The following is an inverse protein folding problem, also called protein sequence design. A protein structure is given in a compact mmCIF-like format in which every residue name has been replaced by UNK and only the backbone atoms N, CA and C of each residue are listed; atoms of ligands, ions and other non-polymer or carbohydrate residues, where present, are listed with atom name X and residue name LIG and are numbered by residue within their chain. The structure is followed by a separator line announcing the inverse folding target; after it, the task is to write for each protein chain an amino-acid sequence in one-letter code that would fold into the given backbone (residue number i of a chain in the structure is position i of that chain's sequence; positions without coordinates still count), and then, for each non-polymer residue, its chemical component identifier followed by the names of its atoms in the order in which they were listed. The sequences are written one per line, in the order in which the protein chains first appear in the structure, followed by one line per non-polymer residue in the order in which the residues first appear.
data_IF_492811860801
#
_entry.id   IF_492811860801
#
_cell.length_a   1.000
_cell.length_b   1.000
_cell.length_c   1.000
_cell.angle_alpha   90.00
_cell.angle_beta   90.00
_cell.angle_gamma   90.00
#
_symmetry.space_group_name_H-M   'P 1'
#
loop_
_entity.id
_entity.type
_entity.pdbx_description
1 polymer ?
#
# COMPACT_ATOMS: atom_id res chain seq x y z
N UNK A 1 36.07 -30.94 109.86
CA UNK A 1 35.41 -29.52 109.12
C UNK A 1 36.27 -29.31 107.91
N UNK A 2 37.41 -29.12 107.95
CA UNK A 2 38.41 -28.48 107.38
C UNK A 2 38.50 -29.78 105.77
N UNK A 3 38.42 -30.67 105.62
CA UNK A 3 38.65 -32.04 104.78
C UNK A 3 36.78 -31.48 103.61
N UNK A 4 36.06 -31.25 104.49
CA UNK A 4 34.53 -31.11 103.51
C UNK A 4 34.76 -30.06 102.99
N UNK A 5 34.96 -28.60 103.70
CA UNK A 5 35.60 -27.55 103.07
C UNK A 5 36.00 -27.42 101.35
N UNK A 6 37.38 -28.21 101.73
CA UNK A 6 38.60 -27.94 101.23
C UNK A 6 37.81 -29.14 99.41
N UNK A 7 36.43 -30.22 100.11
CA UNK A 7 35.89 -30.81 99.16
C UNK A 7 35.29 -30.19 98.72
N UNK A 8 34.18 -29.26 99.28
CA UNK A 8 33.53 -28.21 98.14
C UNK A 8 34.12 -26.83 97.35
N UNK A 9 34.98 -26.43 97.64
CA UNK A 9 36.11 -25.75 96.80
C UNK A 9 36.64 -26.28 95.42
N UNK A 10 37.06 -27.42 95.76
CA UNK A 10 37.41 -28.67 94.76
C UNK A 10 36.10 -28.78 93.21
N UNK A 11 35.35 -29.29 94.07
CA UNK A 11 34.07 -29.43 93.14
C UNK A 11 33.11 -27.98 92.66
N UNK A 12 33.68 -26.96 93.09
CA UNK A 12 33.00 -25.43 92.87
C UNK A 12 34.08 -24.81 91.60
N UNK A 13 35.24 -25.76 92.04
CA UNK A 13 36.38 -25.42 90.58
C UNK A 13 36.48 -26.20 89.57
N UNK A 14 35.61 -27.46 89.60
CA UNK A 14 35.53 -28.24 88.55
C UNK A 14 34.57 -28.18 87.65
N UNK A 15 32.95 -27.49 88.36
CA UNK A 15 31.86 -26.85 88.04
C UNK A 15 32.23 -25.76 87.25
N UNK A 16 33.03 -24.66 87.51
CA UNK A 16 33.32 -24.07 87.07
C UNK A 16 33.90 -24.07 85.83
N UNK A 17 35.11 -25.13 85.65
CA UNK A 17 35.94 -25.37 84.60
C UNK A 17 34.64 -26.04 83.62
N UNK A 18 34.08 -26.91 84.37
CA UNK A 18 33.24 -27.66 82.95
C UNK A 18 32.28 -26.49 82.42
N UNK A 19 31.61 -25.58 83.23
CA UNK A 19 30.96 -24.68 82.37
C UNK A 19 31.40 -23.70 81.24
N UNK A 20 32.90 -23.24 81.75
CA UNK A 20 33.33 -22.55 80.59
C UNK A 20 34.25 -23.05 79.87
N UNK A 21 34.55 -24.79 79.97
CA UNK A 21 34.88 -25.48 78.86
C UNK A 21 33.19 -25.74 77.95
N UNK A 22 32.45 -25.84 77.85
CA UNK A 22 31.12 -25.61 77.60
C UNK A 22 31.04 -24.54 76.86
N UNK A 23 31.22 -23.65 77.68
CA UNK A 23 30.52 -21.77 77.24
C UNK A 23 31.91 -21.47 75.78
N UNK A 24 32.91 -21.69 76.38
CA UNK A 24 34.20 -21.86 75.03
C UNK A 24 33.65 -22.54 73.66
N UNK A 25 33.51 -24.04 73.97
CA UNK A 25 32.82 -24.86 73.05
C UNK A 25 31.53 -24.23 72.10
N UNK A 26 30.90 -24.31 73.17
CA UNK A 26 29.32 -23.46 72.07
C UNK A 26 29.95 -21.52 71.31
N UNK A 27 30.59 -21.25 71.74
CA UNK A 27 31.21 -20.50 71.28
C UNK A 27 32.09 -20.62 69.83
N UNK A 28 32.81 -21.21 69.70
CA UNK A 28 33.65 -22.10 68.99
C UNK A 28 32.44 -23.00 67.69
N UNK A 29 31.72 -23.46 67.84
CA UNK A 29 30.39 -24.21 67.35
C UNK A 29 29.86 -22.56 66.60
N UNK A 30 29.53 -21.86 67.48
CA UNK A 30 29.01 -20.71 66.39
C UNK A 30 30.09 -19.97 65.48
N UNK A 31 30.89 -19.69 66.05
CA UNK A 31 32.33 -19.06 65.32
C UNK A 31 32.10 -19.78 63.90
N UNK A 32 32.37 -20.88 63.95
CA UNK A 32 32.23 -21.75 62.88
C UNK A 32 31.01 -21.90 61.59
N UNK A 33 29.71 -21.98 62.27
CA UNK A 33 29.14 -21.62 61.33
C UNK A 33 28.82 -20.59 61.04
N UNK A 34 29.38 -19.37 61.66
CA UNK A 34 29.42 -18.00 61.04
C UNK A 34 30.19 -17.62 59.94
N UNK A 35 31.79 -18.61 60.47
CA UNK A 35 32.23 -18.85 59.07
C UNK A 35 32.24 -19.24 57.88
N UNK A 36 31.54 -20.47 58.06
CA UNK A 36 30.88 -21.16 56.94
C UNK A 36 29.89 -20.04 56.60
N UNK A 37 28.82 -19.88 57.09
CA UNK A 37 27.41 -19.47 56.21
C UNK A 37 28.13 -17.88 55.81
N UNK A 38 28.97 -17.08 56.11
CA UNK A 38 29.74 -15.87 55.32
C UNK A 38 30.35 -16.16 54.17
N UNK A 39 31.26 -17.17 54.22
CA UNK A 39 32.00 -17.68 52.90
C UNK A 39 31.05 -18.51 52.09
N UNK A 40 29.99 -18.65 52.35
CA UNK A 40 28.98 -19.19 51.02
C UNK A 40 27.98 -17.87 50.75
N UNK A 41 27.60 -17.50 51.97
CA UNK A 41 27.05 -16.09 51.42
C UNK A 41 28.28 -14.84 50.20
N UNK A 42 29.47 -15.15 50.27
CA UNK A 42 30.29 -14.51 49.74
C UNK A 42 30.24 -14.49 48.01
N UNK A 43 30.49 -16.40 48.23
CA UNK A 43 30.80 -16.95 46.95
C UNK A 43 29.02 -16.72 45.78
N UNK A 44 27.98 -17.05 46.62
CA UNK A 44 26.49 -16.95 46.55
C UNK A 44 27.00 -15.30 45.28
N UNK A 45 27.10 -14.33 46.45
CA UNK A 45 27.26 -13.30 45.90
C UNK A 45 28.11 -13.11 44.63
N UNK A 46 29.20 -13.52 44.55
CA UNK A 46 30.35 -13.30 43.44
C UNK A 46 29.29 -14.28 42.12
N UNK A 47 28.77 -15.52 42.68
CA UNK A 47 28.05 -15.50 40.98
C UNK A 47 27.04 -15.33 40.70
N UNK A 48 26.25 -14.50 41.53
CA UNK A 48 25.31 -13.34 40.71
C UNK A 48 25.95 -12.24 40.47
N UNK A 49 26.66 -11.92 40.91
CA UNK A 49 27.53 -10.67 40.47
C UNK A 49 27.79 -11.29 38.93
N UNK A 50 28.99 -11.63 38.75
CA UNK A 50 29.31 -12.46 37.27
C UNK A 50 27.89 -13.29 36.73
N UNK A 51 26.55 -13.26 36.92
CA UNK A 51 24.97 -14.03 35.95
C UNK A 51 25.05 -12.39 35.81
N UNK A 52 24.98 -11.32 36.53
CA UNK A 52 24.21 -9.76 36.19
C UNK A 52 25.26 -9.32 35.06
N UNK A 53 26.61 -9.46 35.34
CA UNK A 53 27.78 -9.00 34.65
C UNK A 53 27.46 -9.58 32.94
N UNK A 54 27.24 -10.76 32.88
CA UNK A 54 27.19 -11.47 31.89
C UNK A 54 25.67 -11.32 30.83
N UNK A 55 24.74 -11.01 31.72
CA UNK A 55 23.42 -10.98 31.33
C UNK A 55 23.89 -9.31 30.57
N UNK A 56 24.49 -8.00 31.05
CA UNK A 56 24.65 -6.45 30.99
C UNK A 56 25.26 -6.99 29.96
N UNK A 57 26.65 -8.06 29.34
CA UNK A 57 27.02 -8.11 27.91
C UNK A 57 25.99 -8.33 27.19
N UNK A 58 25.36 -9.59 27.08
CA UNK A 58 24.40 -9.56 26.26
C UNK A 58 22.95 -9.03 26.19
N UNK A 59 22.70 -8.31 27.01
CA UNK A 59 22.02 -7.35 26.59
C UNK A 59 22.85 -5.81 25.80
N UNK A 60 23.92 -5.82 25.85
CA UNK A 60 24.58 -4.78 24.94
C UNK A 60 25.05 -5.30 24.10
N UNK A 61 25.74 -6.39 23.69
CA UNK A 61 25.62 -6.92 22.30
C UNK A 61 24.01 -6.73 21.71
N UNK A 62 22.86 -7.49 21.94
CA UNK A 62 21.59 -7.53 21.40
C UNK A 62 21.44 -5.80 21.25
N UNK A 63 21.46 -5.34 22.07
CA UNK A 63 21.05 -4.35 21.29
C UNK A 63 21.48 -3.07 20.60
N UNK A 64 23.10 -3.23 20.49
CA UNK A 64 23.91 -3.05 19.00
C UNK A 64 23.54 -3.53 18.28
N UNK A 65 23.41 -5.01 17.95
CA UNK A 65 22.79 -6.17 16.63
C UNK A 65 21.87 -5.35 16.17
N UNK A 66 20.52 -4.94 17.27
CA UNK A 66 19.60 -4.40 16.98
C UNK A 66 18.93 -3.10 16.43
N UNK A 67 20.31 -2.27 16.61
CA UNK A 67 20.42 -0.84 16.57
C UNK A 67 20.97 -0.62 14.99
N UNK A 68 22.18 -1.61 14.61
CA UNK A 68 22.64 -2.10 13.01
C UNK A 68 21.71 -2.52 11.81
N UNK A 69 21.02 -3.77 12.52
CA UNK A 69 20.26 -4.51 11.77
C UNK A 69 18.76 -2.79 11.28
N UNK A 70 18.38 -1.98 12.38
CA UNK A 70 17.24 -1.51 11.85
C UNK A 70 17.98 0.20 11.13
N UNK A 71 19.26 0.26 11.46
CA UNK A 71 20.21 0.93 10.26
C UNK A 71 20.19 0.58 8.61
N UNK A 72 20.51 -0.61 9.16
CA UNK A 72 21.00 -1.75 7.64
C UNK A 72 19.60 -1.57 6.63
N UNK A 73 18.45 -1.78 7.65
CA UNK A 73 16.94 -2.00 6.83
C UNK A 73 17.20 -0.04 6.34
N UNK A 74 16.92 0.54 7.43
CA UNK A 74 16.38 2.00 6.69
C UNK A 74 17.01 2.46 5.98
N UNK A 75 18.39 1.93 5.70
CA UNK A 75 18.88 2.55 4.26
C UNK A 75 18.83 1.68 3.20
N UNK A 76 18.07 0.31 3.19
CA UNK A 76 17.66 -0.25 2.06
C UNK A 76 16.05 -0.38 1.66
N UNK A 77 15.64 0.10 2.70
CA UNK A 77 14.02 0.64 2.65
C UNK A 77 13.73 2.40 1.54
N UNK A 78 14.86 3.39 2.34
CA UNK A 78 15.00 4.36 1.60
C UNK A 78 16.05 4.03 0.19
N UNK A 79 16.74 3.55 -0.46
CA UNK A 79 16.62 2.77 -1.48
C UNK A 79 16.07 2.60 -2.66
N UNK A 80 15.17 1.96 -1.94
CA UNK A 80 14.29 1.30 -2.72
C UNK A 80 13.06 2.03 -2.84
N UNK A 81 12.71 2.88 -2.13
CA UNK A 81 11.71 4.28 -2.19
C UNK A 81 12.36 4.90 -3.41
N UNK A 82 13.54 5.08 -2.97
CA UNK A 82 14.15 6.21 -3.95
C UNK A 82 14.15 5.87 -5.67
N UNK A 83 14.42 4.43 -5.74
CA UNK A 83 14.22 3.75 -6.75
C UNK A 83 12.79 4.20 -7.44
N UNK A 84 11.92 3.50 -6.31
CA UNK A 84 10.32 3.36 -7.04
C UNK A 84 9.87 4.70 -7.70
N UNK A 85 10.52 5.97 -6.93
CA UNK A 85 10.25 7.57 -7.12
C UNK A 85 10.76 7.47 -8.88
N UNK A 86 11.97 7.11 -9.20
CA UNK A 86 12.73 7.41 -10.38
C UNK A 86 11.99 6.75 -11.27
N UNK A 87 11.31 5.31 -10.70
CA UNK A 87 10.46 4.66 -11.75
C UNK A 87 9.18 5.59 -12.42
N UNK A 88 8.85 5.69 -10.82
CA UNK A 88 7.27 6.75 -10.99
C UNK A 88 7.40 7.83 -12.24
N UNK A 89 8.78 8.53 -11.88
CA UNK A 89 8.29 10.16 -12.50
C UNK A 89 8.90 9.55 -14.09
N UNK A 90 10.05 8.10 -14.31
CA UNK A 90 10.31 7.50 -15.73
C UNK A 90 9.06 7.46 -16.46
N UNK A 91 7.96 6.54 -15.78
CA UNK A 91 6.30 6.28 -16.20
C UNK A 91 5.87 7.48 -16.35
N UNK A 92 5.53 8.49 -15.52
CA UNK A 92 4.98 9.70 -15.71
C UNK A 92 5.33 10.84 -17.16
N UNK A 93 7.04 10.50 -17.26
CA UNK A 93 7.23 11.22 -18.53
C UNK A 93 6.76 10.15 -19.77
N UNK A 94 6.36 8.92 -19.47
CA UNK A 94 6.47 8.04 -20.66
C UNK A 94 4.92 8.51 -21.19
N UNK A 95 4.22 8.33 -20.42
CA UNK A 95 2.72 8.44 -20.15
C UNK A 95 2.62 10.06 -21.02
N UNK A 96 3.34 11.21 -20.36
CA UNK A 96 3.36 12.76 -20.72
C UNK A 96 3.60 12.72 -22.57
N UNK A 97 5.06 12.40 -23.00
CA UNK A 97 5.10 11.80 -24.11
C UNK A 97 4.25 10.92 -25.23
N UNK A 98 3.58 9.95 -24.68
CA UNK A 98 2.23 9.57 -25.43
C UNK A 98 1.11 10.06 -25.62
N UNK A 99 0.79 10.84 -24.32
CA UNK A 99 -0.21 12.02 -24.57
C UNK A 99 0.07 13.04 -25.55
N UNK A 100 1.34 13.72 -25.52
CA UNK A 100 1.93 14.37 -26.51
C UNK A 100 1.36 13.97 -27.90
N UNK A 101 2.12 12.44 -28.23
CA UNK A 101 1.82 11.83 -29.30
C UNK A 101 0.85 11.68 -29.99
N UNK A 102 -0.54 11.20 -29.21
CA UNK A 102 -1.64 11.31 -29.74
C UNK A 102 -2.47 12.60 -29.69
N UNK A 103 -1.98 13.53 -28.68
CA UNK A 103 -3.16 14.80 -29.22
C UNK A 103 -2.20 15.96 -31.12
N UNK A 104 -1.01 15.02 -30.93
CA UNK A 104 -0.46 15.36 -32.34
C UNK A 104 -0.84 14.63 -33.86
N UNK A 105 -1.43 13.15 -33.21
CA UNK A 105 -1.94 12.32 -34.22
C UNK A 105 -3.39 12.89 -34.47
N UNK A 106 -3.95 12.94 -33.51
CA UNK A 106 -5.54 14.28 -33.34
C UNK A 106 -5.34 15.25 -34.34
N UNK A 107 -4.29 15.59 -34.03
CA UNK A 107 -4.34 17.20 -34.89
C UNK A 107 -4.36 16.90 -36.29
N UNK A 108 -3.20 16.16 -36.86
CA UNK A 108 -2.94 15.44 -38.36
C UNK A 108 -4.13 15.08 -38.90
N UNK A 109 -5.43 14.50 -37.86
CA UNK A 109 -6.37 13.88 -38.79
C UNK A 109 -7.55 14.94 -39.18
N UNK A 110 -7.45 16.03 -38.98
CA UNK A 110 -8.80 16.92 -39.12
C UNK A 110 -8.19 17.54 -40.68
N UNK A 111 -8.30 16.91 -41.90
CA UNK A 111 -8.18 17.51 -42.87
C UNK A 111 -9.07 16.02 -43.60
N UNK A 112 -10.57 16.10 -43.06
CA UNK A 112 -11.62 15.01 -43.80
C UNK A 112 -11.54 15.64 -45.54
N UNK A 113 -10.82 14.96 -46.35
CA UNK A 113 -11.15 15.16 -47.76
C UNK A 113 -12.52 15.52 -47.99
N UNK A 114 -12.84 16.36 -48.72
CA UNK A 114 -14.39 16.32 -48.71
C UNK A 114 -14.74 15.20 -49.76
N UNK A 115 -15.49 14.60 -49.19
CA UNK A 115 -16.02 13.12 -50.15
C UNK A 115 -17.00 13.70 -51.31
N UNK A 116 -16.58 13.44 -52.68
CA UNK A 116 -17.17 14.19 -53.43
C UNK A 116 -18.65 13.39 -53.79
N UNK A 117 -19.61 13.12 -53.32
CA UNK A 117 -21.32 13.07 -53.59
C UNK A 117 -20.91 12.79 -54.88
N UNK A 118 -21.64 11.25 -55.31
CA UNK A 118 -21.71 10.21 -56.00
C UNK A 118 -23.30 11.31 -56.83
N UNK A 119 -23.62 11.56 -58.11
CA UNK A 119 -24.79 12.17 -58.43
C UNK A 119 -25.83 11.66 -58.18
N UNK A 120 -26.12 10.63 -57.58
CA UNK A 120 -27.77 9.62 -57.13
C UNK A 120 -27.46 10.10 -55.87
N UNK A 121 -26.48 10.41 -55.08
CA UNK A 121 -26.25 10.83 -53.43
C UNK A 121 -26.64 12.70 -53.27
N UNK A 122 -26.42 12.92 -54.71
CA UNK A 122 -26.45 14.57 -54.31
C UNK A 122 -28.38 14.51 -54.59
N UNK A 123 -28.41 13.87 -55.92
CA UNK A 123 -30.12 14.11 -56.01
C UNK A 123 -31.23 13.22 -54.98
N UNK A 124 -30.58 12.47 -53.95
CA UNK A 124 -31.16 11.99 -52.86
C UNK A 124 -31.27 12.94 -51.78
N UNK A 125 -29.87 13.25 -51.29
CA UNK A 125 -30.06 14.53 -50.68
C UNK A 125 -30.67 16.18 -50.58
N UNK A 126 -31.11 16.45 -52.34
CA UNK A 126 -31.74 17.30 -52.10
C UNK A 126 -33.17 16.72 -52.39
N UNK A 127 -33.67 15.75 -52.49
CA UNK A 127 -34.79 15.52 -52.63
C UNK A 127 -35.54 15.11 -50.90
N UNK A 128 -34.51 14.61 -50.12
CA UNK A 128 -34.37 14.64 -48.38
C UNK A 128 -34.57 15.60 -48.07
N UNK A 129 -33.78 16.82 -48.81
CA UNK A 129 -34.29 18.51 -48.01
C UNK A 129 -35.09 18.77 -48.46
N UNK A 130 -35.47 19.23 -49.39
CA UNK A 130 -37.01 19.58 -49.87
C UNK A 130 -37.90 18.55 -49.41
N UNK A 131 -38.11 17.46 -48.61
CA UNK A 131 -39.14 17.05 -47.96
C UNK A 131 -39.63 17.60 -46.72
N UNK A 132 -38.14 17.49 -45.88
CA UNK A 132 -38.10 17.83 -44.53
C UNK A 132 -38.45 19.38 -44.54
N UNK A 133 -38.21 20.10 -45.65
CA UNK A 133 -38.72 21.63 -45.66
C UNK A 133 -39.94 21.70 -45.98
N UNK A 134 -40.71 20.59 -45.92
CA UNK A 134 -42.16 21.38 -46.15
C UNK A 134 -43.30 21.06 -44.57
N UNK A 135 -44.09 22.35 -44.67
CA UNK A 135 -44.73 22.50 -43.81
C UNK A 135 -45.40 21.10 -42.80
N UNK A 136 -45.39 21.08 -41.43
CA UNK A 136 -46.23 19.61 -40.76
C UNK A 136 -47.52 19.80 -40.56
N UNK A 137 -47.81 20.85 -40.57
CA UNK A 137 -49.76 21.33 -40.71
C UNK A 137 -50.36 20.72 -42.37
N UNK A 138 -49.41 20.54 -43.56
CA UNK A 138 -50.30 20.25 -44.48
C UNK A 138 -51.24 19.34 -44.20
N UNK A 139 -52.36 19.29 -44.75
CA UNK A 139 -53.64 18.32 -44.81
C UNK A 139 -53.01 17.33 -45.36
N UNK A 140 -53.81 15.92 -45.90
CA UNK A 140 -53.36 15.09 -46.51
C UNK A 140 -53.16 14.84 -48.28
N UNK A 141 -54.65 15.84 -48.64
CA UNK A 141 -54.60 16.45 -49.96
C UNK A 141 -53.02 17.12 -50.53
N UNK A 142 -52.59 18.34 -49.48
CA UNK A 142 -52.13 18.94 -49.81
C UNK A 142 -50.54 18.44 -49.87
N UNK A 143 -50.18 17.69 -48.95
CA UNK A 143 -49.29 16.71 -48.78
C UNK A 143 -49.11 15.64 -49.91
N UNK A 144 -50.05 15.44 -50.95
CA UNK A 144 -49.92 14.41 -52.06
C UNK A 144 -49.43 15.41 -52.94
N UNK A 145 -49.89 16.64 -53.01
CA UNK A 145 -49.52 17.73 -53.88
C UNK A 145 -47.66 17.87 -53.62
N UNK A 146 -47.34 18.88 -52.47
CA UNK A 146 -46.53 18.98 -52.84
C UNK A 146 -45.35 17.62 -52.52
N UNK A 147 -45.65 16.55 -52.49
CA UNK A 147 -44.52 15.40 -52.49
C UNK A 147 -44.49 15.17 -54.34
N UNK A 148 -45.46 15.37 -55.10
CA UNK A 148 -45.67 15.17 -56.77
C UNK A 148 -44.64 16.45 -57.30
N UNK A 149 -44.75 17.65 -56.13
CA UNK A 149 -44.18 18.87 -57.11
C UNK A 149 -43.04 18.82 -56.84
N UNK A 150 -42.02 18.06 -55.67
CA UNK A 150 -41.16 18.09 -55.08
C UNK A 150 -40.32 16.71 -56.12
N UNK A 151 -41.15 16.13 -56.64
CA UNK A 151 -41.02 15.05 -57.59
C UNK A 151 -40.24 15.33 -58.85
N UNK A 152 -41.57 16.17 -59.21
CA UNK A 152 -41.56 16.99 -60.69
C UNK A 152 -39.91 17.98 -60.07
N UNK A 153 -39.98 18.39 -59.17
CA UNK A 153 -38.68 19.93 -59.60
C UNK A 153 -37.47 19.39 -59.20
N UNK A 154 -37.59 17.81 -58.83
CA UNK A 154 -36.30 17.13 -58.51
C UNK A 154 -35.88 16.34 -60.16
N UNK A 155 -37.03 15.90 -60.75
CA UNK A 155 -36.59 15.59 -62.10
C UNK A 155 -36.00 16.81 -63.13
N UNK A 156 -36.50 17.69 -62.93
CA UNK A 156 -36.15 19.20 -64.39
C UNK A 156 -34.81 19.65 -63.35
N UNK A 157 -34.85 19.60 -62.23
CA UNK A 157 -33.93 20.04 -61.58
C UNK A 157 -32.20 19.18 -61.95
N UNK A 158 -32.54 17.85 -62.17
CA UNK A 158 -31.63 17.41 -62.11
C UNK A 158 -31.51 16.52 -63.65
N UNK A 159 -32.33 17.07 -64.46
CA UNK A 159 -31.99 16.29 -65.89
C UNK A 159 -32.39 14.96 -65.71
N UNK A 160 -33.29 14.34 -65.02
CA UNK A 160 -33.19 12.65 -64.69
C UNK A 160 -34.53 12.41 -65.07
N UNK A 161 -34.98 10.90 -65.63
CA UNK A 161 -36.23 10.66 -65.67
C UNK A 161 -36.91 9.96 -64.57
N UNK A 162 -38.42 10.31 -63.89
CA UNK A 162 -39.41 9.47 -63.46
C UNK A 162 -38.50 8.38 -62.94
N UNK A 163 -38.04 7.08 -63.89
CA UNK A 163 -37.71 6.29 -63.71
C UNK A 163 -36.73 5.68 -62.68
N UNK A 164 -35.80 6.92 -63.06
CA UNK A 164 -34.34 6.69 -62.15
C UNK A 164 -34.56 7.45 -61.08
N UNK A 165 -35.25 8.72 -61.19
CA UNK A 165 -35.61 9.39 -59.35
C UNK A 165 -36.48 8.09 -58.62
N UNK A 166 -37.05 7.25 -58.98
CA UNK A 166 -38.00 6.03 -58.54
C UNK A 166 -36.72 4.96 -58.11
N UNK A 167 -36.09 5.04 -59.11
CA UNK A 167 -34.73 3.81 -58.60
C UNK A 167 -33.32 4.15 -57.89
N UNK A 168 -33.47 5.88 -57.59
CA UNK A 168 -33.02 6.70 -56.08
C UNK A 168 -33.57 6.13 -54.89
N UNK A 169 -34.82 7.02 -55.18
CA UNK A 169 -35.73 6.78 -53.82
C UNK A 169 -35.35 5.11 -53.41
N UNK A 170 -35.78 4.49 -54.29
CA UNK A 170 -35.71 2.58 -53.82
C UNK A 170 -33.67 2.57 -53.28
N UNK A 171 -33.10 2.97 -53.74
CA UNK A 171 -31.47 3.01 -53.11
C UNK A 171 -31.42 3.63 -51.90
N UNK A 172 -31.88 4.45 -51.34
CA UNK A 172 -31.87 5.15 -50.45
C UNK A 172 -32.67 5.55 -49.79
N UNK A 173 -33.85 4.42 -49.87
CA UNK A 173 -35.02 4.22 -48.56
C UNK A 173 -35.66 5.76 -48.10
N UNK A 174 -36.09 6.47 -49.39
CA UNK A 174 -36.74 7.36 -49.40
C UNK A 174 -38.71 6.94 -49.75
N UNK A 175 -39.04 6.81 -49.08
CA UNK A 175 -41.00 6.08 -49.02
C UNK A 175 -41.55 7.24 -49.10
N UNK A 176 -41.41 8.37 -48.66
CA UNK A 176 -42.14 9.19 -48.32
C UNK A 176 -43.29 9.66 -49.58
#
# INVERSE_FOLDING_TARGET
MFKKIVLLLLLLILLGGVSYYKTIRDKDKIDDVYKQVKSETVRENIQYQNVIDSLNLLIDETKEKMSDASETDSIKFQTEIDSLEQLVTSQAEKITDLQKKQQIAKKTTTKKKPRQLSAHEKIANYYKQRYSDLPKDLSVYEKKIAVSEIRQETIDKFSISTSELNTIRKKYNLSY
#
